data_IF_169196268287
#
_entry.id   IF_169196268287
#
_cell.length_a   1.000
_cell.length_b   1.000
_cell.length_c   1.000
_cell.angle_alpha   90.00
_cell.angle_beta   90.00
_cell.angle_gamma   90.00
#
_symmetry.space_group_name_H-M   'P 1'
#
loop_
_entity.id
_entity.type
_entity.pdbx_description
1 polymer ?
#
# COMPACT_ATOMS: atom_id res chain seq x y z
N UNK A 1 8.63 30.77 28.68
CA UNK A 1 7.17 29.83 28.96
C UNK A 1 6.20 29.90 27.37
N UNK A 2 7.08 29.05 27.00
CA UNK A 2 5.61 28.57 26.02
C UNK A 2 4.42 28.22 26.19
N UNK A 3 4.12 29.18 26.02
CA UNK A 3 2.51 28.72 26.11
C UNK A 3 1.99 27.60 25.50
N UNK A 4 0.79 27.34 25.61
CA UNK A 4 -0.19 26.08 24.99
C UNK A 4 -0.32 25.84 23.60
N UNK A 5 0.31 26.14 22.86
CA UNK A 5 0.55 26.26 20.93
C UNK A 5 -0.58 24.73 21.08
N UNK A 6 -1.26 25.37 19.68
CA UNK A 6 -2.37 23.77 19.57
C UNK A 6 -1.02 23.07 18.73
N UNK A 7 -1.28 22.12 19.10
CA UNK A 7 -0.01 20.73 18.14
C UNK A 7 -0.95 20.30 17.25
N UNK A 8 -0.63 19.90 16.19
CA UNK A 8 -1.31 19.31 15.09
C UNK A 8 -0.48 18.17 14.49
N UNK A 9 -0.68 17.06 13.57
CA UNK A 9 -0.46 16.19 12.77
C UNK A 9 0.63 15.23 13.58
N UNK A 10 1.16 14.09 12.83
CA UNK A 10 0.70 14.20 11.30
C UNK A 10 -0.19 13.36 11.21
N UNK A 11 -1.56 14.28 10.02
CA UNK A 11 -2.58 13.66 9.75
C UNK A 11 -2.23 11.96 9.01
N UNK A 12 -0.92 11.48 8.04
CA UNK A 12 -0.82 10.67 7.93
C UNK A 12 0.51 9.88 8.26
N UNK A 13 1.21 8.99 8.18
CA UNK A 13 2.38 8.36 7.92
C UNK A 13 2.61 8.58 6.38
N UNK A 14 3.57 9.57 5.86
CA UNK A 14 4.16 9.15 4.53
C UNK A 14 5.23 8.08 4.41
N UNK A 15 5.01 6.85 3.79
CA UNK A 15 6.53 6.48 3.59
C UNK A 15 6.68 6.71 1.86
N UNK A 16 7.85 5.93 1.81
CA UNK A 16 8.43 5.50 0.42
C UNK A 16 7.63 3.73 0.14
N UNK A 17 7.40 4.31 -0.96
CA UNK A 17 6.50 2.61 -1.69
C UNK A 17 7.83 1.36 -1.34
N UNK A 18 8.71 2.02 -1.37
CA UNK A 18 10.03 0.46 -2.01
C UNK A 18 10.43 0.55 -0.06
N UNK A 19 10.41 1.08 0.70
CA UNK A 19 11.24 1.36 1.67
C UNK A 19 10.33 0.83 3.28
N UNK A 20 10.63 -0.60 3.89
CA UNK A 20 10.07 -0.62 4.78
C UNK A 20 10.95 -0.44 5.90
N UNK A 21 9.98 0.73 6.85
CA UNK A 21 10.90 1.97 7.77
C UNK A 21 10.93 0.37 8.99
N UNK A 22 12.02 0.67 9.91
CA UNK A 22 12.26 0.08 10.98
C UNK A 22 11.60 0.96 11.99
N UNK A 23 11.02 2.36 11.82
CA UNK A 23 10.44 3.05 12.84
C UNK A 23 10.01 4.35 12.51
N UNK A 24 8.85 4.60 12.98
CA UNK A 24 8.08 5.92 12.62
C UNK A 24 8.09 6.74 13.84
N UNK A 25 8.99 7.98 13.05
CA UNK A 25 9.67 9.20 14.30
C UNK A 25 8.63 10.28 13.56
N UNK A 26 7.97 10.77 15.22
CA UNK A 26 6.80 11.83 14.84
C UNK A 26 7.86 13.31 15.33
N UNK A 27 7.80 14.45 14.74
CA UNK A 27 8.36 15.48 15.09
C UNK A 27 7.48 16.48 15.00
N UNK A 28 7.44 17.82 15.77
CA UNK A 28 6.35 18.63 15.79
C UNK A 28 7.39 19.93 15.77
N UNK A 29 7.09 20.69 14.36
CA UNK A 29 7.27 21.85 14.02
C UNK A 29 6.74 22.97 14.95
N UNK A 30 7.88 24.09 15.30
CA UNK A 30 7.04 25.32 15.89
C UNK A 30 7.03 26.25 13.96
N UNK A 31 6.48 26.88 13.73
CA UNK A 31 6.77 27.28 12.08
C UNK A 31 5.49 28.49 12.47
N UNK A 32 6.12 29.85 12.12
CA UNK A 32 5.37 30.73 11.50
C UNK A 32 4.01 30.65 10.44
N UNK A 33 3.33 31.56 10.31
CA UNK A 33 2.51 31.61 8.96
C UNK A 33 3.33 31.81 8.12
N UNK A 34 4.33 32.79 7.79
CA UNK A 34 4.96 32.86 6.69
C UNK A 34 5.70 31.46 5.92
N UNK A 35 5.99 30.17 7.21
CA UNK A 35 6.63 29.43 6.76
C UNK A 35 5.72 28.37 6.38
N UNK A 36 4.49 27.96 6.93
CA UNK A 36 3.53 27.32 6.73
C UNK A 36 2.82 27.72 5.29
N UNK A 37 2.60 29.08 5.13
CA UNK A 37 1.87 30.13 3.48
C UNK A 37 3.25 29.55 2.96
N UNK A 38 4.45 29.47 3.07
CA UNK A 38 5.39 28.57 1.78
C UNK A 38 5.50 27.14 1.42
N UNK A 39 5.35 26.44 3.04
CA UNK A 39 5.26 24.83 2.34
C UNK A 39 3.96 24.66 1.43
N UNK A 40 2.51 24.96 1.86
CA UNK A 40 1.30 24.91 1.06
C UNK A 40 1.74 25.26 0.11
N UNK A 41 2.37 26.22 -0.30
CA UNK A 41 2.52 27.11 -1.82
C UNK A 41 3.40 26.41 -2.48
N UNK A 42 4.31 25.72 -1.97
CA UNK A 42 5.13 24.45 -3.01
C UNK A 42 4.55 23.43 -3.48
N UNK A 43 4.11 22.78 -1.80
CA UNK A 43 3.39 21.28 -1.82
C UNK A 43 2.12 21.78 -3.11
N UNK A 44 1.52 22.75 -3.34
CA UNK A 44 0.18 23.18 -4.46
C UNK A 44 0.76 23.70 -5.90
N UNK A 45 1.73 23.92 -5.95
CA UNK A 45 2.54 23.90 -6.80
C UNK A 45 2.97 22.63 -8.08
N UNK A 46 3.11 21.61 -6.91
CA UNK A 46 3.26 20.27 -7.30
C UNK A 46 2.44 19.59 -7.07
N UNK A 47 1.22 19.67 -6.72
CA UNK A 47 -0.05 18.66 -7.25
C UNK A 47 -1.11 19.56 -8.32
N UNK A 48 -1.40 18.54 -8.66
CA UNK A 48 -2.38 19.04 -10.13
C UNK A 48 -2.90 20.17 -10.27
N UNK A 49 -2.66 20.48 -11.52
CA UNK A 49 -2.88 21.80 -11.71
C UNK A 49 -3.96 22.54 -11.81
N UNK A 50 -4.79 22.23 -11.70
CA UNK A 50 -6.33 22.02 -12.00
C UNK A 50 -7.55 22.22 -10.64
N UNK A 51 -6.57 22.26 -9.47
CA UNK A 51 -7.14 22.34 -8.10
C UNK A 51 -7.16 24.03 -8.03
N UNK A 52 -8.41 24.49 -7.81
CA UNK A 52 -9.01 25.54 -7.27
C UNK A 52 -8.84 26.35 -5.74
N UNK A 53 -7.19 26.80 -5.84
CA UNK A 53 -7.16 27.16 -4.27
C UNK A 53 -8.25 27.77 -3.14
N UNK A 54 -8.87 28.45 -3.99
CA UNK A 54 -10.59 28.74 -3.22
C UNK A 54 -11.56 27.67 -2.37
N UNK A 55 -11.37 26.63 -3.25
CA UNK A 55 -11.85 25.29 -2.87
C UNK A 55 -11.61 24.53 -1.35
N UNK A 56 -9.95 24.80 -1.50
CA UNK A 56 -8.64 23.66 -0.39
C UNK A 56 -9.83 23.73 0.73
N UNK A 57 -9.73 22.25 1.35
CA UNK A 57 -10.42 21.92 2.21
C UNK A 57 -9.50 22.21 3.46
N UNK A 58 -9.50 22.65 5.08
CA UNK A 58 -8.76 22.62 6.54
C UNK A 58 -7.75 21.14 6.29
N UNK A 59 -8.27 20.21 6.23
CA UNK A 59 -7.69 18.60 5.63
C UNK A 59 -7.04 18.79 4.61
N UNK A 60 -7.32 19.25 3.53
CA UNK A 60 -5.62 19.30 2.32
C UNK A 60 -5.33 20.39 2.43
N UNK A 61 -5.26 21.36 3.31
CA UNK A 61 -4.75 21.98 3.34
C UNK A 61 -3.21 21.78 4.80
N UNK A 62 -3.75 20.80 5.59
CA UNK A 62 -2.86 19.99 6.50
C UNK A 62 -2.28 19.46 5.84
N UNK A 63 -2.54 18.09 5.33
CA UNK A 63 -2.08 16.86 4.32
C UNK A 63 -0.92 17.82 3.72
N UNK A 64 -1.14 18.81 2.33
CA UNK A 64 -0.13 19.57 1.99
C UNK A 64 0.87 19.83 3.03
N UNK A 65 0.73 20.84 3.93
CA UNK A 65 1.85 21.56 4.50
C UNK A 65 2.73 20.82 5.09
N UNK A 66 2.05 19.32 5.48
CA UNK A 66 2.06 18.44 6.42
C UNK A 66 3.27 17.39 5.54
N UNK A 67 2.95 16.98 4.24
CA UNK A 67 3.71 16.21 2.91
C UNK A 67 4.81 16.77 2.79
N UNK A 68 5.05 18.68 2.24
CA UNK A 68 5.99 19.09 1.88
C UNK A 68 7.23 18.89 3.39
N UNK A 69 6.89 19.47 4.19
CA UNK A 69 7.73 19.12 5.64
C UNK A 69 7.98 17.84 5.45
N UNK A 70 7.65 16.68 5.59
CA UNK A 70 8.01 15.45 5.29
C UNK A 70 9.11 14.98 4.59
N UNK A 71 8.39 15.63 3.05
CA UNK A 71 9.26 15.43 1.83
C UNK A 71 10.51 16.48 1.73
N UNK A 72 11.01 17.47 2.09
CA UNK A 72 11.56 18.53 2.27
C UNK A 72 12.52 17.71 3.12
N UNK A 73 12.32 17.20 4.93
CA UNK A 73 13.12 16.61 5.78
C UNK A 73 14.00 14.70 5.01
N UNK A 74 13.39 14.55 4.51
CA UNK A 74 13.95 13.14 3.76
C UNK A 74 14.53 14.15 2.54
N UNK A 75 14.10 14.29 1.45
CA UNK A 75 15.26 14.88 0.75
C UNK A 75 17.17 15.50 1.52
N UNK A 76 16.53 15.99 2.36
CA UNK A 76 17.80 16.92 2.92
C UNK A 76 18.55 15.71 3.86
N UNK A 77 17.86 14.94 4.18
CA UNK A 77 18.51 13.71 4.91
C UNK A 77 19.16 12.69 4.44
N UNK A 78 18.58 12.12 2.81
CA UNK A 78 19.24 11.70 1.79
C UNK A 78 20.40 12.55 0.73
N UNK A 79 20.23 13.87 1.05
CA UNK A 79 20.94 14.67 0.39
C UNK A 79 22.38 14.43 1.50
N UNK A 80 22.27 14.57 2.42
CA UNK A 80 23.21 14.31 3.64
C UNK A 80 24.03 12.85 3.84
N UNK A 81 22.97 12.26 3.34
CA UNK A 81 23.81 10.20 3.43
C UNK A 81 24.45 9.99 2.27
N UNK A 82 23.83 10.45 1.06
CA UNK A 82 24.61 10.32 -0.26
C UNK A 82 26.27 11.37 -0.31
N UNK A 83 26.17 12.35 0.58
CA UNK A 83 27.76 13.25 0.95
C UNK A 83 28.66 11.98 1.91
N UNK A 84 27.59 11.97 2.96
CA UNK A 84 28.70 10.90 4.02
C UNK A 84 28.96 9.73 3.18
N UNK A 85 28.19 8.88 2.40
CA UNK A 85 28.45 8.21 2.12
C UNK A 85 29.65 7.46 0.59
N UNK A 86 30.02 9.59 0.39
CA UNK A 86 31.15 9.45 -0.89
C UNK A 86 32.52 9.70 0.44
N UNK A 87 32.05 10.12 1.59
CA UNK A 87 33.05 10.34 2.59
C UNK A 87 33.39 9.46 3.05
N UNK A 88 34.88 8.44 2.65
CA UNK A 88 35.31 7.48 3.61
C UNK A 88 35.67 8.35 4.83
N UNK A 89 35.18 7.74 5.81
CA UNK A 89 35.88 8.00 7.25
C UNK A 89 37.49 7.32 7.58
N UNK A 90 37.94 8.52 8.43
CA UNK A 90 39.51 7.94 8.87
C UNK A 90 39.16 7.15 9.75
N UNK A 91 40.29 6.05 9.61
CA UNK A 91 40.29 4.75 10.50
C UNK A 91 39.99 5.11 12.03
N UNK A 92 40.13 6.25 12.16
CA UNK A 92 40.33 7.07 13.88
C UNK A 92 39.24 7.55 14.05
N UNK A 93 38.47 7.49 13.14
CA UNK A 93 36.71 8.27 13.72
C UNK A 93 35.83 7.10 13.72
N UNK A 94 36.26 5.68 13.56
CA UNK A 94 35.30 4.22 13.36
C UNK A 94 34.95 4.32 14.65
N UNK A 95 35.47 4.36 16.08
CA UNK A 95 35.29 3.39 17.57
C UNK A 95 33.88 5.26 17.59
N UNK A 96 34.11 6.53 17.35
CA UNK A 96 32.84 7.53 17.38
C UNK A 96 31.72 7.00 16.58
N UNK A 97 31.84 6.57 15.53
CA UNK A 97 31.05 5.81 14.47
C UNK A 97 29.97 4.66 15.09
N UNK A 98 30.36 3.69 15.14
CA UNK A 98 30.14 2.40 16.41
C UNK A 98 29.86 2.99 17.63
N UNK A 99 29.86 3.57 18.27
CA UNK A 99 29.35 4.15 19.10
C UNK A 99 28.14 4.98 19.07
N UNK A 100 28.41 6.21 18.22
CA UNK A 100 26.79 6.44 17.57
C UNK A 100 25.66 5.27 17.24
N UNK A 101 26.03 4.84 16.20
CA UNK A 101 25.64 3.34 15.89
C UNK A 101 24.70 2.52 17.10
N UNK A 102 25.39 2.17 18.02
CA UNK A 102 24.66 1.78 19.57
C UNK A 102 24.02 2.36 20.43
N UNK A 103 24.22 3.74 20.10
CA UNK A 103 23.23 4.97 20.64
C UNK A 103 22.17 4.78 19.63
N UNK A 104 22.05 4.72 18.77
CA UNK A 104 20.89 4.69 17.55
C UNK A 104 19.68 3.79 18.20
N UNK A 105 21.09 2.54 18.49
CA UNK A 105 19.94 0.79 18.12
C UNK A 105 19.17 0.99 19.75
N UNK A 106 19.95 2.09 20.99
CA UNK A 106 19.54 1.84 22.10
C UNK A 106 18.13 2.93 22.00
N UNK A 107 17.95 3.70 21.13
CA UNK A 107 17.20 4.74 21.00
C UNK A 107 16.06 4.36 20.28
N UNK A 108 16.14 3.42 19.20
CA UNK A 108 15.24 3.42 18.06
C UNK A 108 15.62 1.56 18.06
N UNK A 109 15.31 0.82 18.89
CA UNK A 109 15.67 -0.52 18.92
C UNK A 109 14.88 -1.19 17.56
N UNK A 110 15.75 -2.19 16.82
CA UNK A 110 15.29 -2.75 15.90
C UNK A 110 13.92 -3.50 15.90
N UNK A 111 12.93 -3.49 15.24
CA UNK A 111 11.57 -4.14 14.56
C UNK A 111 11.67 -5.31 15.59
N UNK A 112 11.03 -5.67 16.76
CA UNK A 112 11.04 -6.65 17.38
C UNK A 112 11.06 -7.65 15.84
N UNK A 113 11.49 -9.03 16.18
CA UNK A 113 11.36 -9.96 15.18
C UNK A 113 9.77 -10.38 14.73
N UNK A 114 9.60 -10.01 13.51
CA UNK A 114 7.81 -10.66 13.10
C UNK A 114 7.57 -11.52 13.59
N UNK A 115 6.74 -11.90 14.21
CA UNK A 115 6.17 -13.59 14.82
C UNK A 115 6.79 -14.33 13.63
N UNK A 116 6.73 -15.33 14.16
CA UNK A 116 7.64 -16.31 12.83
C UNK A 116 6.08 -16.91 12.60
N UNK A 117 5.98 -16.61 11.14
CA UNK A 117 5.69 -17.31 10.27
C UNK A 117 5.02 -18.51 10.32
N UNK A 118 3.53 -18.92 10.25
CA UNK A 118 3.08 -20.57 10.90
C UNK A 118 2.87 -20.56 9.34
N UNK A 119 2.85 -21.70 9.00
CA UNK A 119 2.26 -21.70 7.60
C UNK A 119 0.83 -22.25 7.59
N UNK A 120 -0.17 -22.08 7.05
CA UNK A 120 -1.79 -22.30 7.40
C UNK A 120 -1.74 -23.57 6.63
N UNK A 121 -2.51 -24.39 7.96
CA UNK A 121 -3.24 -25.58 8.18
C UNK A 121 -4.15 -25.99 7.97
N UNK A 122 -4.58 -26.98 6.64
CA UNK A 122 -5.20 -27.47 5.94
C UNK A 122 -6.06 -28.78 6.61
N UNK A 123 -7.45 -29.23 6.47
CA UNK A 123 -8.11 -30.24 7.24
C UNK A 123 -8.95 -29.89 7.46
N UNK A 124 -10.20 -30.97 6.99
CA UNK A 124 -12.10 -31.14 7.23
C UNK A 124 -12.46 -29.90 6.52
N UNK A 125 -12.14 -29.50 5.01
CA UNK A 125 -13.00 -28.45 4.40
C UNK A 125 -12.74 -27.26 4.97
N UNK A 126 -11.60 -27.24 5.57
CA UNK A 126 -11.11 -25.81 6.34
C UNK A 126 -9.48 -25.31 6.52
N UNK A 127 -8.97 -24.03 6.72
CA UNK A 127 -8.14 -23.68 7.31
C UNK A 127 -8.05 -23.09 8.34
N UNK A 128 -6.83 -23.54 9.12
CA UNK A 128 -6.17 -22.65 10.31
C UNK A 128 -4.98 -21.69 10.11
N UNK A 129 -5.63 -20.94 10.55
CA UNK A 129 -4.74 -19.37 10.55
C UNK A 129 -3.95 -18.81 11.79
N UNK A 130 -2.78 -18.86 12.25
CA UNK A 130 -2.46 -17.78 13.42
C UNK A 130 -2.92 -16.60 13.06
N UNK A 131 -3.58 -15.60 13.38
CA UNK A 131 -3.63 -14.21 13.62
C UNK A 131 -2.65 -13.69 14.43
N UNK A 132 -2.93 -12.14 14.18
CA UNK A 132 -1.75 -11.32 15.33
C UNK A 132 -2.75 -11.09 16.35
N UNK A 133 -4.13 -10.98 16.16
CA UNK A 133 -5.00 -10.56 17.31
C UNK A 133 -6.21 -11.76 17.76
N UNK A 134 -6.13 -12.84 17.31
CA UNK A 134 -7.23 -13.68 17.69
C UNK A 134 -6.93 -15.21 18.13
N UNK A 135 -5.37 -15.29 18.22
CA UNK A 135 -4.23 -16.63 18.05
C UNK A 135 -4.71 -17.51 16.78
N UNK A 136 -4.87 -18.68 16.95
CA UNK A 136 -5.17 -19.93 15.63
C UNK A 136 -6.77 -19.71 15.25
N UNK A 137 -7.11 -18.89 14.40
CA UNK A 137 -8.28 -18.56 14.16
C UNK A 137 -8.83 -19.82 12.87
N UNK A 138 -9.71 -21.04 12.56
CA UNK A 138 -10.26 -22.11 11.97
C UNK A 138 -11.38 -21.61 11.16
N UNK A 139 -11.07 -21.44 9.94
CA UNK A 139 -12.48 -20.95 8.98
C UNK A 139 -12.45 -21.92 7.86
N UNK A 140 -13.72 -22.31 7.19
CA UNK A 140 -13.96 -22.86 5.99
C UNK A 140 -13.40 -22.50 4.91
N UNK A 141 -12.79 -23.12 4.09
CA UNK A 141 -11.74 -23.10 3.06
C UNK A 141 -12.64 -23.72 1.67
N UNK A 142 -13.29 -22.34 1.03
CA UNK A 142 -14.02 -23.00 -0.03
C UNK A 142 -12.60 -23.70 -1.19
N UNK A 143 -13.51 -24.80 -1.44
CA UNK A 143 -12.88 -25.34 -2.99
C UNK A 143 -11.84 -24.89 -4.31
N UNK A 144 -12.24 -23.31 -4.08
CA UNK A 144 -11.95 -22.56 -5.29
C UNK A 144 -11.31 -21.68 -4.65
N UNK A 145 -10.76 -21.70 -3.60
CA UNK A 145 -9.58 -21.22 -2.72
C UNK A 145 -8.01 -21.35 -3.27
N UNK A 146 -7.25 -20.45 -3.33
CA UNK A 146 -5.82 -20.93 -3.93
C UNK A 146 -5.14 -21.19 -2.61
N UNK A 147 -5.46 -20.68 -1.60
CA UNK A 147 -5.18 -20.93 -0.42
C UNK A 147 -4.18 -19.34 0.25
N UNK A 148 -3.73 -19.70 1.62
CA UNK A 148 -3.33 -18.35 1.93
C UNK A 148 -1.85 -18.12 2.24
N UNK A 149 -1.39 -19.12 1.61
CA UNK A 149 0.22 -18.44 2.02
C UNK A 149 1.07 -17.26 1.63
N UNK A 150 0.00 -16.43 0.84
CA UNK A 150 0.14 -15.12 0.42
C UNK A 150 -0.20 -14.34 1.71
N UNK A 151 -0.88 -14.28 2.76
CA UNK A 151 -1.64 -13.86 3.85
C UNK A 151 -0.42 -14.44 5.36
N UNK A 152 0.41 -14.26 5.13
CA UNK A 152 1.33 -15.22 6.68
C UNK A 152 0.96 -13.91 8.39
N UNK A 153 0.15 -14.77 8.42
CA UNK A 153 -0.15 -14.12 10.23
C UNK A 153 -0.98 -13.00 9.79
N UNK A 154 -2.52 -12.88 9.22
CA UNK A 154 -2.88 -11.74 8.47
C UNK A 154 -4.40 -11.69 10.54
N UNK A 155 -4.28 -9.86 10.27
CA UNK A 155 -5.37 -10.17 11.37
C UNK A 155 -6.69 -10.79 10.93
N UNK A 156 -7.69 -11.28 11.80
CA UNK A 156 -8.67 -12.01 11.62
C UNK A 156 -9.71 -11.35 10.33
N UNK A 157 -9.75 -10.05 10.76
CA UNK A 157 -10.48 -9.37 9.71
C UNK A 157 -10.00 -9.04 8.30
N UNK A 158 -8.66 -9.48 8.13
CA UNK A 158 -7.96 -9.63 7.03
C UNK A 158 -7.95 -10.82 6.05
N UNK A 159 -9.06 -11.74 6.68
CA UNK A 159 -8.85 -13.08 6.07
C UNK A 159 -9.79 -13.46 4.91
N UNK A 160 -9.36 -13.40 3.47
CA UNK A 160 -9.40 -13.49 2.31
C UNK A 160 -9.55 -14.66 1.75
N UNK A 161 -10.42 -15.20 1.25
CA UNK A 161 -10.30 -16.59 0.28
C UNK A 161 -10.35 -15.46 -1.06
N UNK A 162 -9.34 -16.21 -1.94
CA UNK A 162 -9.24 -15.75 -3.91
C UNK A 162 -9.33 -17.00 -4.39
N UNK A 163 -9.68 -16.62 -5.41
CA UNK A 163 -9.39 -17.91 -6.46
C UNK A 163 -8.51 -17.17 -7.29
N UNK A 164 -8.15 -18.30 -8.39
CA UNK A 164 -7.32 -18.37 -9.40
C UNK A 164 -6.83 -16.35 -10.09
N UNK A 165 -6.26 -16.18 -10.40
CA UNK A 165 -6.95 -14.58 -11.05
C UNK A 165 -6.70 -15.16 -12.77
N UNK A 166 -7.59 -15.01 -13.06
CA UNK A 166 -8.18 -14.74 -14.91
C UNK A 166 -7.43 -13.24 -15.18
N UNK A 167 -6.43 -13.43 -17.07
CA UNK A 167 -5.97 -11.83 -16.83
C UNK A 167 -6.78 -12.00 -18.49
N UNK A 168 -6.99 -10.09 -19.06
CA UNK A 168 -7.35 -10.13 -20.30
C UNK A 168 -6.02 -9.52 -20.55
N UNK A 169 -5.24 -9.61 -21.89
CA UNK A 169 -4.58 -8.75 -22.49
C UNK A 169 -4.42 -8.37 -23.88
N UNK A 170 -4.09 -7.50 -24.36
CA UNK A 170 -3.89 -6.91 -25.73
C UNK A 170 -2.54 -7.07 -26.16
N UNK A 171 -2.34 -7.50 -27.66
CA UNK A 171 -0.74 -7.43 -28.18
C UNK A 171 -0.74 -6.02 -28.75
N UNK A 172 0.00 -5.21 -28.68
CA UNK A 172 0.21 -4.06 -29.78
C UNK A 172 1.43 -4.52 -30.41
N UNK A 173 1.43 -3.31 -31.83
CA UNK A 173 2.34 -3.73 -32.57
C UNK A 173 3.49 -2.86 -31.74
N UNK A 174 3.37 -1.66 -31.24
CA UNK A 174 4.54 -0.21 -30.74
C UNK A 174 4.40 -0.78 -29.31
N UNK A 175 3.66 -1.25 -28.31
CA UNK A 175 4.55 -1.46 -27.05
C UNK A 175 4.67 -2.78 -26.41
N UNK A 176 4.44 -4.05 -27.68
CA UNK A 176 4.35 -5.25 -27.44
C UNK A 176 2.60 -5.92 -26.81
N UNK A 177 2.79 -6.74 -25.65
CA UNK A 177 1.93 -7.22 -24.45
C UNK A 177 1.65 -6.26 -23.69
N UNK A 178 -0.03 -5.54 -23.75
CA UNK A 178 -0.68 -4.37 -23.07
C UNK A 178 -1.29 -5.35 -21.91
N UNK A 179 -1.33 -5.51 -20.50
CA UNK A 179 -2.22 -6.33 -19.26
C UNK A 179 -3.03 -5.40 -19.31
N UNK A 180 -4.54 -5.21 -19.79
CA UNK A 180 -5.80 -4.65 -19.61
C UNK A 180 -6.31 -5.01 -18.31
N UNK A 181 -6.68 -5.94 -17.72
CA UNK A 181 -7.14 -6.37 -16.65
C UNK A 181 -6.84 -7.76 -16.03
N UNK A 182 -7.05 -7.85 -14.32
CA UNK A 182 -7.29 -9.07 -14.35
C UNK A 182 -8.29 -9.28 -12.88
N UNK A 183 -9.01 -10.39 -13.25
CA UNK A 183 -10.57 -10.51 -12.35
C UNK A 183 -10.32 -12.45 -11.55
N UNK A 184 -11.08 -12.00 -10.55
CA UNK A 184 -10.89 -12.87 -9.62
C UNK A 184 -12.11 -13.26 -8.66
N UNK A 185 -12.71 -14.08 -8.10
CA UNK A 185 -13.87 -13.69 -6.74
C UNK A 185 -13.06 -13.84 -5.58
N UNK A 186 -12.83 -13.44 -4.98
CA UNK A 186 -13.05 -13.06 -3.39
C UNK A 186 -14.00 -12.99 -2.70
N UNK A 187 -13.85 -13.40 -0.81
CA UNK A 187 -14.50 -13.56 -0.31
C UNK A 187 -13.77 -12.94 0.95
N UNK A 188 -14.30 -12.52 1.90
CA UNK A 188 -13.42 -11.61 2.94
C UNK A 188 -14.64 -11.61 3.72
N UNK A 189 -14.95 -12.73 4.74
CA UNK A 189 -16.06 -13.20 5.89
C UNK A 189 -16.21 -12.75 6.93
N UNK A 190 -14.71 -11.94 7.31
CA UNK A 190 -14.94 -11.42 8.72
C UNK A 190 -14.33 -9.91 8.38
N UNK A 191 -14.60 -8.85 7.54
CA UNK A 191 -14.65 -7.40 7.30
C UNK A 191 -15.32 -6.81 8.86
N UNK A 192 -14.81 -5.87 9.05
CA UNK A 192 -14.62 -5.01 10.46
C UNK A 192 -16.41 -4.24 10.29
N UNK A 193 -15.97 -3.40 8.79
CA UNK A 193 -16.86 -2.49 8.17
C UNK A 193 -18.09 -2.94 7.94
N UNK A 194 -17.81 -4.24 6.76
CA UNK A 194 -18.86 -4.77 5.92
C UNK A 194 -18.46 -6.03 5.58
N UNK A 195 -18.84 -7.31 6.38
CA UNK A 195 -18.08 -8.73 5.95
C UNK A 195 -18.94 -9.11 4.93
N UNK A 196 -18.12 -9.82 3.96
CA UNK A 196 -18.88 -10.03 2.71
C UNK A 196 -19.88 -11.13 2.66
N UNK A 197 -20.89 -11.23 3.10
CA UNK A 197 -21.90 -12.38 3.23
C UNK A 197 -22.06 -13.68 2.19
N UNK A 198 -21.37 -12.94 0.84
CA UNK A 198 -21.28 -14.22 -0.51
C UNK A 198 -19.81 -14.01 -1.16
N UNK A 199 -19.42 -15.08 -2.01
CA UNK A 199 -18.22 -14.37 -2.80
C UNK A 199 -18.67 -13.16 -3.79
N UNK A 200 -17.78 -12.28 -3.69
CA UNK A 200 -17.43 -11.01 -4.83
C UNK A 200 -16.51 -11.29 -5.86
N UNK A 201 -16.85 -10.57 -7.03
CA UNK A 201 -15.88 -10.42 -8.43
C UNK A 201 -14.65 -8.87 -7.72
N UNK A 202 -13.67 -9.58 -8.02
CA UNK A 202 -12.61 -8.52 -7.48
C UNK A 202 -12.30 -8.43 -9.17
N UNK A 203 -12.19 -7.17 -9.19
CA UNK A 203 -11.50 -6.73 -10.70
C UNK A 203 -9.95 -5.47 -10.54
N UNK A 204 -9.28 -5.21 -11.26
CA UNK A 204 -8.26 -4.61 -11.47
C UNK A 204 -7.84 -4.06 -12.63
N UNK A 205 -7.84 -2.93 -13.22
CA UNK A 205 -7.49 -2.61 -14.36
C UNK A 205 -6.01 -2.34 -13.97
N UNK A 206 -5.08 -2.85 -15.16
CA UNK A 206 -3.68 -2.16 -15.04
C UNK A 206 -3.21 -1.54 -16.14
N UNK A 207 -4.25 -0.86 -17.45
CA UNK A 207 -3.86 -0.23 -18.35
C UNK A 207 -4.24 1.45 -18.10
N UNK A 208 -3.19 2.20 -17.97
CA UNK A 208 -3.20 3.70 -18.07
C UNK A 208 -2.47 4.66 -18.58
N UNK A 209 -2.20 4.17 -20.70
CA UNK A 209 -1.22 4.70 -21.31
C UNK A 209 -1.55 5.25 -22.16
N UNK A 210 -0.69 6.05 -23.07
CA UNK A 210 -1.00 6.14 -24.41
C UNK A 210 -0.83 5.80 -25.70
N UNK A 211 -1.76 5.29 -26.26
CA UNK A 211 -1.66 4.43 -27.55
C UNK A 211 -1.32 4.86 -28.84
N UNK A 212 -0.93 4.52 -29.49
CA UNK A 212 -0.57 4.80 -31.54
C UNK A 212 -2.10 4.67 -31.56
N UNK A 213 -2.67 5.39 -32.86
CA UNK A 213 -4.19 4.91 -33.35
C UNK A 213 -4.06 3.49 -34.00
N UNK A 214 -2.87 3.11 -34.64
CA UNK A 214 -2.97 1.76 -35.29
C UNK A 214 -2.91 0.54 -34.45
N UNK A 215 -2.80 1.04 -33.06
CA UNK A 215 -2.96 -0.45 -31.72
C UNK A 215 -4.30 -0.26 -31.06
N UNK A 216 -5.07 0.59 -31.38
CA UNK A 216 -6.15 1.23 -30.92
C UNK A 216 -7.33 -0.70 -31.42
N UNK A 217 -7.29 -1.37 -32.65
CA UNK A 217 -8.28 -2.22 -32.69
C UNK A 217 -7.64 -3.37 -32.40
N UNK A 218 -6.57 -3.48 -32.11
CA UNK A 218 -5.84 -4.75 -30.75
C UNK A 218 -6.31 -4.70 -29.54
N UNK A 219 -6.16 -3.35 -28.58
CA UNK A 219 -6.87 -2.85 -28.11
C UNK A 219 -8.42 -3.01 -27.80
N UNK A 220 -8.99 -3.15 -28.78
CA UNK A 220 -10.59 -3.20 -28.51
C UNK A 220 -10.68 -4.71 -28.52
N UNK A 221 -9.97 -5.94 -29.19
CA UNK A 221 -10.47 -6.70 -29.12
C UNK A 221 -9.68 -7.41 -27.79
N UNK A 222 -8.32 -7.11 -26.85
CA UNK A 222 -8.44 -7.12 -25.59
C UNK A 222 -9.36 -6.99 -25.24
N UNK A 223 -10.16 -5.70 -25.38
CA UNK A 223 -11.82 -5.39 -23.87
C UNK A 223 -12.55 -6.31 -24.47
N UNK A 224 -12.78 -7.10 -25.85
CA UNK A 224 -13.59 -7.72 -25.66
C UNK A 224 -13.15 -9.12 -25.22
N UNK A 225 -11.73 -9.86 -24.86
CA UNK A 225 -11.71 -10.53 -24.09
C UNK A 225 -11.62 -10.31 -22.56
N UNK A 226 -11.31 -9.06 -22.44
CA UNK A 226 -11.53 -9.22 -21.02
C UNK A 226 -13.32 -8.84 -20.83
N UNK A 227 -13.84 -8.35 -21.63
CA UNK A 227 -15.58 -8.77 -20.72
C UNK A 227 -15.95 -10.20 -20.93
N UNK A 228 -15.77 -11.06 -21.87
CA UNK A 228 -15.60 -12.48 -21.81
C UNK A 228 -15.07 -13.32 -20.41
N UNK A 229 -13.98 -12.73 -20.00
CA UNK A 229 -13.08 -12.74 -18.50
C UNK A 229 -14.16 -12.29 -17.45
N UNK A 230 -14.98 -11.12 -17.36
CA UNK A 230 -15.75 -10.69 -16.27
C UNK A 230 -16.58 -11.64 -16.40
N UNK A 231 -17.38 -11.68 -17.10
CA UNK A 231 -18.55 -12.71 -17.39
C UNK A 231 -18.29 -13.90 -17.18
N UNK A 232 -17.81 -14.63 -17.32
CA UNK A 232 -17.17 -16.25 -16.78
C UNK A 232 -16.96 -16.20 -15.36
N UNK A 233 -15.96 -15.11 -14.63
CA UNK A 233 -15.61 -15.03 -13.61
C UNK A 233 -16.56 -14.64 -12.65
N UNK A 234 -18.06 -13.82 -13.51
CA UNK A 234 -19.05 -13.28 -12.66
C UNK A 234 -20.50 -14.32 -12.59
N UNK A 235 -20.38 -15.25 -13.83
CA UNK A 235 -21.22 -16.57 -13.80
C UNK A 235 -20.92 -17.57 -12.37
N UNK A 236 -19.16 -17.40 -12.17
CA UNK A 236 -18.84 -18.52 -11.45
C UNK A 236 -19.25 -17.88 -9.93
N UNK A 237 -19.18 -16.73 -9.77
CA UNK A 237 -19.54 -15.95 -8.26
C UNK A 237 -20.77 -16.15 -7.78
N UNK A 238 -22.10 -16.29 -9.41
CA UNK A 238 -23.27 -16.30 -9.00
C UNK A 238 -23.64 -17.80 -8.95
N UNK A 239 -23.03 -18.49 -9.59
CA UNK A 239 -23.33 -19.86 -9.36
C UNK A 239 -23.23 -20.12 -7.64
N UNK A 240 -21.69 -20.03 -6.86
CA UNK A 240 -21.48 -20.37 -5.85
C UNK A 240 -21.81 -19.91 -4.65
N UNK A 241 -22.94 -18.14 -5.07
CA UNK A 241 -24.02 -17.81 -4.13
C UNK A 241 -25.25 -18.63 -3.57
N UNK A 242 -25.56 -19.47 -5.03
CA UNK A 242 -26.60 -20.38 -4.57
C UNK A 242 -26.22 -21.63 -4.56
N UNK A 243 -25.01 -22.46 -4.14
CA UNK A 243 -24.48 -23.30 -3.03
C UNK A 243 -24.62 -23.03 -1.66
N UNK A 244 -24.37 -21.94 -1.13
CA UNK A 244 -24.57 -21.50 0.23
C UNK A 244 -25.83 -21.41 0.61
N UNK A 245 -26.68 -21.46 0.28
CA UNK A 245 -28.04 -21.38 0.54
C UNK A 245 -29.19 -22.66 1.09
#
# INVERSE_FOLDING_TARGET
MTEHLPTYGPTEVFREEDTTPDVVVRVAFALSREQLMTALSIGFTELVPDVDAETITVEETRTEVEGWLHAAAVIELDRYVRQGQLTAYPVEAQPVMDALAAALDRAYPPRSPQPVRRPPRYGDGTVTLETLDHGDVTVPEPAWCIGHSWQPNPHRADITHNSTRVKASAMTDSAGPVHLLHAYISHSPYLEIRPEPHPVVSVQLECTDDFAAEDIPQLVEGLKSAERVLENVAAEAIRLRGEQS
#
